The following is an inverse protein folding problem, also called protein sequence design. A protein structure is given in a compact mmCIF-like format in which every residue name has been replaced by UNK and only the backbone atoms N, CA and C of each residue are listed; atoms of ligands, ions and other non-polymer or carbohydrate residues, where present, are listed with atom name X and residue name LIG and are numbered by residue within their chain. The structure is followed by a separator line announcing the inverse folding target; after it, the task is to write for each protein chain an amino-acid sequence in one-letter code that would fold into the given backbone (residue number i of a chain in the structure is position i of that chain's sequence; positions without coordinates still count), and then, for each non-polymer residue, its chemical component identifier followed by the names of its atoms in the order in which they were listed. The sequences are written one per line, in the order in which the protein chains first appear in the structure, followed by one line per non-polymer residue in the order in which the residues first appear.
data_IF_606186967966
#
_entry.id   IF_606186967966
#
_cell.length_a   1.000
_cell.length_b   1.000
_cell.length_c   1.000
_cell.angle_alpha   90.00
_cell.angle_beta   90.00
_cell.angle_gamma   90.00
#
_symmetry.space_group_name_H-M   'P 1'
#
loop_
_entity.id
_entity.type
_entity.pdbx_description
1 polymer ?
#
# COMPACT_ATOMS: atom_id res chain seq x y z
N UNK A 1 -0.70 -8.12 -4.31
CA UNK A 1 -0.83 -6.76 -3.93
C UNK A 1 -2.11 -6.47 -3.85
N UNK A 2 -3.52 -7.04 -4.30
CA UNK A 2 -4.54 -6.85 -3.70
C UNK A 2 -4.83 -6.55 -2.55
N UNK A 3 -4.70 -8.30 -1.57
CA UNK A 3 -4.72 -8.19 -0.11
C UNK A 3 -4.27 -7.29 0.78
N UNK A 4 -3.13 -6.58 0.54
CA UNK A 4 -2.50 -5.28 1.22
C UNK A 4 -3.66 -4.13 1.12
N UNK A 5 -4.09 -4.00 -0.18
CA UNK A 5 -5.04 -2.99 -0.58
C UNK A 5 -6.21 -2.97 -0.16
N UNK A 6 -6.97 -4.04 0.36
CA UNK A 6 -7.88 -4.55 0.94
C UNK A 6 -7.82 -4.31 2.35
N UNK A 7 -6.76 -4.56 2.88
CA UNK A 7 -6.68 -4.66 4.35
C UNK A 7 -6.53 -3.00 4.58
N UNK A 8 -5.73 -2.16 4.19
CA UNK A 8 -5.43 -0.79 4.27
C UNK A 8 -6.65 -0.14 3.74
N UNK A 9 -7.46 -0.33 3.07
CA UNK A 9 -8.90 0.11 2.82
C UNK A 9 -9.94 -0.32 4.06
N UNK A 10 -9.86 -1.44 4.88
CA UNK A 10 -11.00 -1.64 5.81
C UNK A 10 -10.06 -0.49 6.86
N UNK A 11 -8.95 -0.82 7.13
CA UNK A 11 -8.45 -0.18 8.11
C UNK A 11 -8.12 1.66 8.01
N UNK A 12 -8.70 1.96 6.87
CA UNK A 12 -8.87 3.20 6.55
C UNK A 12 -10.13 3.73 6.84
N UNK A 13 -11.71 3.11 6.92
CA UNK A 13 -12.75 2.97 6.84
C UNK A 13 -12.64 2.99 8.40
N UNK A 14 -11.81 2.20 9.48
CA UNK A 14 -12.08 2.19 10.76
C UNK A 14 -11.46 3.52 11.44
N UNK A 15 -10.99 4.48 10.76
CA UNK A 15 -10.22 5.34 10.95
C UNK A 15 -8.93 5.13 11.69
N UNK A 16 -8.32 3.84 11.27
CA UNK A 16 -6.92 3.20 12.16
C UNK A 16 -6.09 2.95 11.03
N UNK A 17 -4.77 2.37 11.51
CA UNK A 17 -3.78 2.56 11.10
C UNK A 17 -3.03 1.00 11.24
N UNK A 18 -2.55 0.00 10.36
CA UNK A 18 -1.24 -1.05 10.49
C UNK A 18 -0.90 -0.22 11.79
N UNK A 19 -0.43 -1.20 12.48
CA UNK A 19 0.36 -1.02 13.45
C UNK A 19 1.56 -0.78 13.43
N UNK A 20 2.28 -0.94 11.87
CA UNK A 20 4.16 -0.70 11.47
C UNK A 20 3.52 -0.29 10.26
N UNK A 21 3.49 0.77 9.80
CA UNK A 21 3.24 1.62 8.74
C UNK A 21 4.36 1.59 7.93
N UNK A 22 5.82 1.77 8.29
CA UNK A 22 6.88 1.29 7.48
C UNK A 22 6.95 0.01 6.87
N UNK A 23 6.53 -0.88 7.95
CA UNK A 23 6.83 -2.38 7.72
C UNK A 23 5.64 -2.63 6.01
N UNK A 24 4.28 -2.29 6.22
CA UNK A 24 3.15 -1.45 5.83
C UNK A 24 3.88 -1.54 3.85
N UNK A 25 4.49 -0.64 4.06
CA UNK A 25 5.52 0.12 2.67
C UNK A 25 6.43 -0.54 1.83
N UNK A 26 6.80 -1.14 3.34
CA UNK A 26 8.01 -2.20 2.87
C UNK A 26 7.94 -2.72 1.90
N UNK A 27 6.62 -4.02 2.68
CA UNK A 27 5.44 -4.97 2.04
C UNK A 27 5.08 -4.46 0.73
N UNK A 28 4.84 -3.45 -0.02
CA UNK A 28 4.00 -2.60 -0.74
C UNK A 28 5.41 -2.56 -1.67
N UNK A 29 6.52 -2.35 -1.30
CA UNK A 29 7.43 -1.38 -2.20
C UNK A 29 8.55 -2.81 -2.67
N UNK A 30 8.62 -3.52 -1.80
CA UNK A 30 8.82 -4.98 -2.11
C UNK A 30 8.32 -5.72 -3.31
N UNK A 31 7.49 -5.08 -3.74
CA UNK A 31 6.78 -5.59 -5.13
C UNK A 31 6.89 -4.58 -6.52
N UNK A 32 7.89 -3.68 -6.40
CA UNK A 32 8.09 -2.71 -7.19
C UNK A 32 9.62 -3.38 -8.14
N UNK A 33 8.85 -2.77 -9.12
CA UNK A 33 10.13 -3.90 -10.19
C UNK A 33 10.83 -2.76 -10.52
N UNK A 34 12.09 -3.11 -11.44
CA UNK A 34 12.69 -2.44 -12.07
C UNK A 34 12.30 -0.95 -13.07
N UNK A 35 11.30 -1.80 -13.43
CA UNK A 35 10.55 -0.94 -14.84
C UNK A 35 9.76 -0.36 -13.98
N UNK A 36 9.61 0.00 -12.90
CA UNK A 36 8.53 1.02 -11.79
C UNK A 36 6.83 0.30 -12.07
N UNK A 37 6.18 -0.65 -12.74
CA UNK A 37 5.58 -1.28 -12.47
C UNK A 37 5.42 -2.05 -11.38
N UNK A 38 4.42 -2.58 -10.95
CA UNK A 38 4.03 -3.56 -9.11
C UNK A 38 3.87 -4.84 -9.67
N UNK A 39 4.52 -6.12 -9.06
CA UNK A 39 4.31 -7.27 -9.31
C UNK A 39 2.93 -7.43 -8.35
N UNK A 40 2.33 -9.31 -8.03
CA UNK A 40 1.64 -9.28 -7.20
C UNK A 40 2.62 -10.43 -6.63
N UNK A 41 3.93 -10.58 -6.35
CA UNK A 41 4.45 -11.15 -5.18
C UNK A 41 6.33 -10.73 -5.72
N UNK A 42 7.14 -10.15 -4.95
CA UNK A 42 8.41 -10.37 -4.96
C UNK A 42 8.62 -10.77 -6.04
N UNK A 43 9.87 -10.31 -6.96
CA UNK A 43 10.29 -11.07 -8.20
C UNK A 43 9.51 -11.06 -9.22
N UNK A 44 8.20 -11.06 -9.44
CA UNK A 44 7.20 -11.31 -10.19
C UNK A 44 7.06 -10.24 -11.62
N UNK A 45 6.38 -10.99 -12.54
CA UNK A 45 6.30 -9.44 -13.62
C UNK A 45 5.16 -8.58 -12.98
N UNK A 46 5.23 -7.14 -13.62
CA UNK A 46 4.45 -6.14 -12.98
C UNK A 46 2.97 -6.17 -13.84
N UNK A 47 1.82 -6.12 -13.56
CA UNK A 47 0.45 -5.92 -13.54
C UNK A 47 -0.09 -4.56 -13.71
N UNK A 48 -0.85 -4.00 -14.36
CA UNK A 48 -1.40 -3.24 -14.56
C UNK A 48 -2.53 -3.30 -12.83
N UNK A 49 -3.42 -4.27 -12.69
CA UNK A 49 -4.24 -4.46 -11.50
C UNK A 49 -3.37 -4.36 -10.77
N UNK A 50 -1.94 -5.21 -10.25
CA UNK A 50 -1.56 -4.76 -8.91
C UNK A 50 -0.47 -3.19 -8.94
N UNK A 51 -0.24 -2.72 -10.02
CA UNK A 51 0.11 -1.43 -10.32
C UNK A 51 -0.73 -0.15 -9.55
N UNK A 52 -2.09 -0.57 -9.96
CA UNK A 52 -3.37 0.26 -9.50
C UNK A 52 -3.25 0.21 -7.67
N UNK A 53 -3.51 -1.31 -7.65
CA UNK A 53 -3.51 -2.00 -5.90
C UNK A 53 -2.48 -1.33 -4.96
N UNK A 54 -1.20 -1.65 -5.89
CA UNK A 54 0.07 -0.65 -5.19
C UNK A 54 0.19 0.42 -4.87
N UNK A 55 -0.42 1.58 -6.25
CA UNK A 55 -0.27 2.73 -5.45
C UNK A 55 -1.29 3.65 -4.83
N UNK A 56 -2.65 2.39 -4.97
CA UNK A 56 -3.86 2.72 -3.82
C UNK A 56 -3.59 2.74 -2.46
N UNK A 57 -2.78 1.71 -2.24
CA UNK A 57 -2.12 1.54 -1.02
C UNK A 57 -1.53 2.35 -0.33
N UNK A 58 -0.16 2.67 -0.80
CA UNK A 58 0.33 3.75 -0.89
C UNK A 58 -0.02 4.86 -0.58
N UNK A 59 -0.74 5.22 -1.33
CA UNK A 59 -1.81 6.40 -1.08
C UNK A 59 -2.51 6.51 0.20
N UNK A 60 -3.07 5.52 0.58
CA UNK A 60 -3.95 5.07 2.28
C UNK A 60 -2.70 4.90 3.30
N UNK A 61 -1.68 4.97 3.17
CA UNK A 61 -0.87 4.70 3.77
C UNK A 61 -0.34 6.01 4.26
N UNK A 62 -0.28 6.62 3.01
CA UNK A 62 0.54 8.00 3.30
C UNK A 62 -0.14 9.15 3.91
N UNK A 63 -1.95 8.60 3.70
CA UNK A 63 -2.77 9.55 4.39
C UNK A 63 -3.09 9.47 5.74
N UNK A 64 -2.29 8.46 6.08
CA UNK A 64 -2.63 7.43 7.40
C UNK A 64 -1.48 8.00 8.64
N UNK A 65 -0.46 7.84 7.64
CA UNK A 65 0.91 9.02 8.25
C UNK A 65 0.65 10.54 8.81
N UNK A 66 -0.23 10.98 7.80
CA UNK A 66 -0.33 12.76 7.93
C UNK A 66 -0.79 12.65 9.59
N UNK A 67 0.12 13.80 9.92
CA UNK A 67 -1.00 14.18 10.83
C UNK A 67 -2.46 14.41 10.81
N UNK A 68 -3.15 13.86 11.90
CA UNK A 68 -4.91 13.74 11.93
C UNK A 68 -4.83 15.45 12.33
N UNK A 69 -5.10 16.02 11.46
CA UNK A 69 -5.45 17.36 11.61
C UNK A 69 -6.29 17.88 13.16
N UNK A 70 -5.62 18.52 13.88
CA UNK A 70 -6.36 18.52 15.56
C UNK A 70 -7.57 19.44 15.51
N UNK A 71 -8.68 19.01 15.73
CA UNK A 71 -9.63 20.23 15.89
C UNK A 71 -9.97 19.92 17.82
#
# INVERSE_FOLDING_TARGET
MKNGHTCLRALALMGSAPRDTEAARGFILSALTSDGGIARKHGGAPFLDATWDGTAALRLLSEMDAPKGGA
#
